data_IF_591639917997
#
_entry.id   IF_591639917997
#
_cell.length_a   1.000
_cell.length_b   1.000
_cell.length_c   1.000
_cell.angle_alpha   90.00
_cell.angle_beta   90.00
_cell.angle_gamma   90.00
#
_symmetry.space_group_name_H-M   'P 1'
#
loop_
_entity.id
_entity.type
_entity.pdbx_description
1 polymer ?
#
# COMPACT_ATOMS: atom_id res chain seq x y z
N UNK A 1 6.81 -22.75 12.96
CA UNK A 1 7.17 -21.15 11.90
C UNK A 1 5.56 -21.08 12.16
N UNK A 2 5.21 -19.49 13.10
CA UNK A 2 4.35 -19.06 12.94
C UNK A 2 3.49 -18.53 11.72
N UNK A 3 2.24 -18.19 11.29
CA UNK A 3 1.91 -17.99 10.06
C UNK A 3 2.18 -16.23 10.73
N UNK A 4 2.64 -15.32 9.57
CA UNK A 4 2.65 -14.23 9.46
C UNK A 4 1.02 -13.30 9.18
N UNK A 5 0.70 -13.16 10.05
CA UNK A 5 -0.76 -12.76 9.88
C UNK A 5 -0.67 -11.06 8.80
N UNK A 6 -0.93 -11.11 7.83
CA UNK A 6 -1.09 -10.26 6.92
C UNK A 6 -2.36 -9.71 7.41
N UNK A 7 -2.38 -7.99 6.81
CA UNK A 7 -4.00 -7.49 7.34
C UNK A 7 -4.11 -6.29 6.35
N UNK A 8 -5.30 -6.62 6.15
CA UNK A 8 -5.27 -5.35 4.54
C UNK A 8 -6.10 -4.37 5.65
N UNK A 9 -5.92 -2.89 5.30
CA UNK A 9 -6.57 -2.03 5.42
C UNK A 9 -7.06 -0.88 4.60
N UNK A 10 -8.53 -0.74 4.29
CA UNK A 10 -8.91 -0.07 2.89
C UNK A 10 -8.94 1.26 3.27
N UNK A 11 -8.54 2.70 2.83
CA UNK A 11 -8.84 3.41 3.32
C UNK A 11 -9.62 4.09 2.47
N UNK A 12 -10.75 5.03 3.01
CA UNK A 12 -12.02 5.69 2.29
C UNK A 12 -11.95 6.67 2.03
N UNK A 13 -10.71 7.74 2.57
CA UNK A 13 -10.39 9.51 2.34
C UNK A 13 -9.01 9.50 2.12
N UNK A 14 -8.73 10.19 1.56
CA UNK A 14 -7.24 10.53 1.53
C UNK A 14 -6.87 12.39 1.36
N UNK A 15 -7.80 12.95 1.75
CA UNK A 15 -7.53 14.38 1.22
C UNK A 15 -7.79 15.07 2.96
N UNK A 16 -8.04 14.19 3.97
CA UNK A 16 -7.74 15.29 4.94
C UNK A 16 -6.87 14.44 5.70
N UNK A 17 -5.69 14.77 6.52
CA UNK A 17 -4.90 14.31 6.86
C UNK A 17 -5.12 13.29 8.37
N UNK A 18 -4.97 11.77 8.68
CA UNK A 18 -6.04 11.38 8.97
C UNK A 18 -5.32 10.43 9.99
N UNK A 19 -3.99 11.22 10.91
CA UNK A 19 -3.19 11.06 11.58
C UNK A 19 -4.04 10.76 13.04
N UNK A 20 -4.83 10.82 13.88
CA UNK A 20 -5.36 10.20 14.42
C UNK A 20 -5.95 9.58 14.58
N UNK A 21 -6.84 9.15 13.21
CA UNK A 21 -7.71 7.57 12.95
C UNK A 21 -6.55 6.92 12.76
N UNK A 22 -5.86 6.74 11.93
CA UNK A 22 -4.39 6.05 11.47
C UNK A 22 -3.71 5.82 12.82
N UNK A 23 -3.16 6.08 13.30
CA UNK A 23 -2.64 6.11 14.76
C UNK A 23 -3.66 4.99 15.67
N UNK A 24 -4.46 5.14 15.56
CA UNK A 24 -4.94 4.21 16.72
C UNK A 24 -5.43 2.82 15.70
N UNK A 25 -5.89 2.69 14.54
CA UNK A 25 -6.10 1.87 13.99
C UNK A 25 -4.61 1.15 13.78
N UNK A 26 -3.82 1.52 13.99
CA UNK A 26 -2.23 0.94 13.73
C UNK A 26 -1.67 0.29 15.20
N UNK A 27 -2.16 1.30 16.10
CA UNK A 27 -1.63 0.78 17.48
C UNK A 27 -1.47 -0.29 17.64
N UNK A 28 -2.54 -1.38 17.39
CA UNK A 28 -2.44 -2.58 17.89
C UNK A 28 -1.63 -3.48 16.77
N UNK A 29 -1.06 -3.12 15.97
CA UNK A 29 0.38 -3.65 15.66
C UNK A 29 1.98 -2.67 15.35
N UNK A 30 2.08 -2.19 16.50
CA UNK A 30 2.93 -1.36 16.77
C UNK A 30 4.38 -2.64 17.00
N UNK A 31 4.22 -4.22 16.49
CA UNK A 31 5.01 -4.92 16.78
C UNK A 31 5.76 -4.91 15.22
N UNK A 32 4.78 -4.91 14.23
CA UNK A 32 4.93 -4.92 12.91
C UNK A 32 6.65 -4.06 12.25
N UNK A 33 7.03 -4.23 11.98
CA UNK A 33 8.66 -3.56 10.89
C UNK A 33 8.43 -3.46 9.40
N UNK A 34 7.30 -4.27 8.69
CA UNK A 34 7.49 -3.79 7.02
C UNK A 34 5.96 -3.91 7.01
N UNK A 35 5.09 -2.57 6.24
CA UNK A 35 4.25 -2.05 5.70
C UNK A 35 4.25 -1.62 4.06
N UNK A 36 3.37 -2.38 3.68
CA UNK A 36 3.01 -2.56 2.06
C UNK A 36 1.61 -1.40 1.90
N UNK A 37 2.20 -0.77 1.01
CA UNK A 37 1.07 0.70 0.20
C UNK A 37 0.74 -0.43 -0.98
N UNK A 38 -0.29 -0.75 -1.20
CA UNK A 38 -1.17 -1.80 -2.07
C UNK A 38 -2.17 -0.48 -3.13
N UNK A 39 -1.80 -0.38 -3.88
CA UNK A 39 -2.90 0.19 -5.25
C UNK A 39 -2.74 -0.10 -6.36
N UNK A 40 -3.84 -0.36 -7.11
CA UNK A 40 -4.12 -0.73 -8.79
C UNK A 40 -3.98 0.75 -9.43
N UNK A 41 -3.72 1.64 -9.27
CA UNK A 41 -3.32 2.56 -10.30
C UNK A 41 -1.64 3.06 -10.20
N UNK A 42 -1.30 3.30 -11.27
CA UNK A 42 0.10 3.72 -12.01
C UNK A 42 1.10 4.53 -10.32
N UNK A 43 2.39 4.09 -10.39
CA UNK A 43 2.89 5.00 -9.17
C UNK A 43 2.93 6.33 -9.18
N UNK A 44 2.98 6.90 -10.21
CA UNK A 44 3.08 8.27 -10.45
C UNK A 44 0.97 8.95 -10.86
N UNK A 45 0.78 7.72 -10.63
CA UNK A 45 -1.31 7.87 -10.10
C UNK A 45 -1.77 7.62 -8.79
N UNK A 46 -2.93 7.58 -8.45
CA UNK A 46 -3.68 7.48 -7.26
C UNK A 46 -2.87 8.18 -6.15
N UNK A 47 -3.42 7.46 -4.79
CA UNK A 47 -3.06 8.27 -3.54
C UNK A 47 -1.69 8.36 -3.15
N UNK A 48 -0.38 7.30 -3.36
CA UNK A 48 0.52 6.89 -3.28
C UNK A 48 1.66 8.52 -3.00
N UNK A 49 1.77 9.14 -4.04
CA UNK A 49 2.53 10.42 -3.98
C UNK A 49 1.92 11.54 -2.77
N UNK A 50 1.23 11.41 -2.48
CA UNK A 50 -0.06 12.89 -2.01
C UNK A 50 0.24 11.93 0.03
N UNK A 51 0.10 11.14 -0.13
CA UNK A 51 -0.18 10.47 1.18
C UNK A 51 1.00 9.40 1.84
N UNK A 52 1.97 9.28 1.01
CA UNK A 52 2.82 8.54 1.98
C UNK A 52 3.90 9.11 2.74
N UNK A 53 3.82 10.69 3.10
CA UNK A 53 4.64 11.05 3.95
C UNK A 53 3.43 10.82 5.25
N UNK A 54 2.16 10.77 5.53
CA UNK A 54 1.03 10.28 6.50
C UNK A 54 1.26 9.40 6.86
N UNK A 55 1.50 8.08 6.00
CA UNK A 55 1.41 7.03 6.49
C UNK A 55 2.75 6.69 7.38
N UNK A 56 3.81 7.22 6.29
CA UNK A 56 5.16 6.97 7.18
C UNK A 56 5.45 7.56 8.74
N UNK A 57 4.79 8.84 9.37
CA UNK A 57 4.69 9.42 9.95
C UNK A 57 3.56 8.87 11.22
N UNK A 58 2.90 7.77 10.48
CA UNK A 58 1.90 6.81 11.64
C UNK A 58 2.32 5.74 12.26
N UNK A 59 3.04 5.12 11.09
CA UNK A 59 4.22 3.71 11.38
C UNK A 59 5.00 3.83 12.32
N UNK A 60 5.40 2.69 12.70
CA UNK A 60 6.07 2.52 13.97
C UNK A 60 7.64 3.16 14.18
N UNK A 61 8.09 3.60 14.62
CA UNK A 61 9.73 4.28 14.04
C UNK A 61 10.51 3.06 13.96
N UNK A 62 11.04 2.78 13.17
CA UNK A 62 12.17 2.08 12.31
C UNK A 62 11.34 1.30 11.90
N UNK A 63 9.89 0.85 11.35
CA UNK A 63 9.34 0.26 10.50
C UNK A 63 9.48 0.74 9.05
N UNK A 64 9.20 0.20 8.23
CA UNK A 64 9.59 0.74 6.16
C UNK A 64 8.27 0.80 6.21
N UNK A 65 7.75 1.04 4.99
CA UNK A 65 6.95 1.33 3.79
C UNK A 65 7.24 1.12 2.90
N UNK A 66 7.04 0.31 1.76
CA UNK A 66 6.85 -0.21 0.62
C UNK A 66 5.77 -0.03 -0.28
N UNK A 67 5.98 -0.32 -1.63
CA UNK A 67 4.84 -0.12 -2.75
C UNK A 67 4.73 -1.29 -2.95
N UNK A 68 3.44 -1.54 -3.17
CA UNK A 68 3.15 -2.84 -4.49
C UNK A 68 2.10 -2.20 -4.98
N UNK A 69 2.44 -1.97 -6.41
CA UNK A 69 1.62 -1.43 -7.31
C UNK A 69 1.89 -1.25 -8.96
N UNK A 70 1.37 -1.26 -9.49
CA UNK A 70 1.51 -0.48 -11.63
C UNK A 70 2.79 -0.13 -11.40
N UNK A 71 4.03 -0.19 -12.28
CA UNK A 71 5.15 1.07 -12.87
C UNK A 71 4.27 2.30 -12.97
N UNK A 72 4.69 3.23 -12.75
CA UNK A 72 4.50 4.40 -13.65
C UNK A 72 4.12 4.64 -15.21
N UNK A 73 3.04 5.25 -15.48
CA UNK A 73 2.86 5.50 -16.50
C UNK A 73 2.01 6.78 -17.24
N UNK A 74 1.65 7.00 -17.84
CA UNK A 74 1.19 8.18 -18.51
C UNK A 74 -0.69 7.92 -19.10
N UNK A 75 -0.57 6.17 -19.46
CA UNK A 75 -1.90 6.33 -19.34
C UNK A 75 -2.52 5.59 -17.97
N UNK A 76 -3.58 5.57 -17.30
CA UNK A 76 -4.15 5.06 -16.24
C UNK A 76 -3.99 3.45 -16.19
N UNK A 77 -4.35 3.07 -17.51
CA UNK A 77 -4.45 1.62 -17.40
C UNK A 77 -4.12 1.03 -18.93
N UNK A 78 -3.27 0.06 -19.33
CA UNK A 78 -2.94 -0.75 -20.40
C UNK A 78 -4.08 -0.66 -21.14
N UNK A 79 -4.02 -0.98 -22.50
CA UNK A 79 -5.54 -0.99 -23.59
C UNK A 79 -5.69 -2.49 -23.89
N UNK A 80 -4.96 -3.68 -23.46
CA UNK A 80 -5.09 -5.26 -23.68
C UNK A 80 -5.84 -5.53 -21.94
N UNK A 81 -6.70 -6.19 -21.95
CA UNK A 81 -6.90 -7.17 -20.85
C UNK A 81 -6.28 -7.99 -20.33
N UNK A 82 -5.89 -8.39 -21.51
CA UNK A 82 -4.58 -10.30 -21.15
C UNK A 82 -3.01 -9.17 -20.69
N UNK A 83 -2.92 -8.37 -20.75
CA UNK A 83 -1.65 -7.46 -19.62
C UNK A 83 -2.25 -7.17 -18.61
N UNK A 84 -3.80 -6.55 -18.13
CA UNK A 84 -3.83 -5.63 -17.40
C UNK A 84 -4.42 -6.78 -16.42
N UNK A 85 -4.87 -8.00 -16.49
CA UNK A 85 -4.88 -9.15 -15.82
C UNK A 85 -3.43 -9.42 -15.25
N UNK A 86 -2.44 -9.69 -16.15
CA UNK A 86 -1.09 -10.19 -15.43
C UNK A 86 -0.57 -9.01 -14.45
N UNK A 87 -0.60 -7.69 -15.11
CA UNK A 87 0.14 -6.62 -13.83
C UNK A 87 -1.25 -6.32 -12.41
N UNK A 88 -2.15 -6.98 -12.87
CA UNK A 88 -3.64 -7.25 -11.58
C UNK A 88 -2.68 -8.48 -10.54
N UNK A 89 -2.17 -9.30 -10.97
CA UNK A 89 -1.79 -10.96 -10.74
C UNK A 89 -0.31 -10.74 -9.64
N UNK A 90 0.13 -9.84 -10.70
CA UNK A 90 2.11 -9.19 -10.18
C UNK A 90 1.87 -8.42 -8.98
N UNK A 91 0.59 -7.42 -8.88
CA UNK A 91 1.23 -6.30 -7.84
C UNK A 91 0.34 -7.02 -6.88
N UNK A 92 -0.82 -8.15 -6.99
CA UNK A 92 -1.46 -8.90 -5.33
C UNK A 92 -0.11 -9.64 -4.86
N UNK A 93 0.21 -10.23 -5.74
CA UNK A 93 1.38 -11.07 -5.53
C UNK A 93 2.83 -10.26 -4.84
N UNK A 94 2.99 -9.13 -5.36
CA UNK A 94 4.24 -8.45 -4.66
C UNK A 94 3.59 -8.17 -3.18
N UNK A 95 2.35 -7.96 -2.98
CA UNK A 95 1.77 -7.34 -2.22
C UNK A 95 1.63 -8.06 -0.94
N UNK A 96 1.21 -9.19 -1.52
CA UNK A 96 1.48 -10.09 -0.38
C UNK A 96 2.33 -11.22 -0.09
N UNK A 97 3.56 -10.80 -0.64
CA UNK A 97 4.81 -11.48 -0.31
C UNK A 97 5.72 -10.73 0.57
N UNK A 98 5.42 -11.82 1.90
CA UNK A 98 6.05 -11.58 3.56
C UNK A 98 7.67 -12.04 2.62
N UNK A 99 8.35 -11.56 3.83
CA UNK A 99 9.99 -11.65 3.60
C UNK A 99 10.32 -12.10 5.08
#
# INVERSE_FOLDING_TARGET
>A
MGKQMLRLFVLNSYIHSPHDDMAQILAPYAHVKDFIWCQEEPLNQGAWYCSQHNFRDAIPTGATLRYAGRPASASPAVGYTSVHQEQQKALVEDALKVE
#
